data_IF_509248729477
#
_entry.id   IF_509248729477
#
_cell.length_a   1.000
_cell.length_b   1.000
_cell.length_c   1.000
_cell.angle_alpha   90.00
_cell.angle_beta   90.00
_cell.angle_gamma   90.00
#
_symmetry.space_group_name_H-M   'P 1'
#
loop_
_entity.id
_entity.type
_entity.pdbx_description
1 polymer ?
#
# COMPACT_ATOMS: atom_id res chain seq x y z
N UNK A 1 3.64 0.76 24.33
CA UNK A 1 2.77 -0.39 23.96
C UNK A 1 3.07 -1.79 24.35
N UNK A 2 2.13 -2.72 24.71
CA UNK A 2 3.05 -3.96 24.77
C UNK A 2 2.67 -4.76 23.60
N UNK A 3 3.83 -5.58 23.30
CA UNK A 3 4.56 -6.61 21.85
C UNK A 3 3.21 -7.31 21.39
N UNK A 4 2.17 -7.67 22.61
CA UNK A 4 0.87 -8.54 22.23
C UNK A 4 -0.15 -7.53 21.19
N UNK A 5 0.31 -6.10 21.61
CA UNK A 5 -1.34 -5.33 21.02
C UNK A 5 -0.57 -4.75 19.99
N UNK A 6 0.75 -4.76 19.92
CA UNK A 6 1.09 -4.44 18.48
C UNK A 6 0.58 -5.55 17.09
N UNK A 7 1.03 -6.84 17.62
CA UNK A 7 1.13 -8.07 17.05
C UNK A 7 -0.25 -8.14 16.09
N UNK A 8 -1.51 -7.88 17.20
CA UNK A 8 -2.80 -7.79 17.27
C UNK A 8 -3.30 -6.77 15.95
N UNK A 9 -2.49 -5.61 16.38
CA UNK A 9 -3.42 -4.46 15.33
C UNK A 9 -2.44 -4.46 14.20
N UNK A 10 -1.18 -5.02 14.03
CA UNK A 10 -0.73 -5.17 12.64
C UNK A 10 -1.78 -6.50 11.47
N UNK A 11 -1.82 -7.33 12.51
CA UNK A 11 -2.75 -8.88 11.95
C UNK A 11 -3.76 -8.05 10.98
N UNK A 12 -4.51 -7.47 11.94
CA UNK A 12 -6.27 -6.81 11.98
C UNK A 12 -5.68 -5.92 10.50
N UNK A 13 -4.70 -4.76 10.44
CA UNK A 13 -4.01 -4.13 9.12
C UNK A 13 -4.44 -4.92 8.26
N UNK A 14 -3.62 -5.90 8.18
CA UNK A 14 -2.65 -6.61 7.54
C UNK A 14 -4.00 -7.38 6.46
N UNK A 15 -4.88 -8.03 7.42
CA UNK A 15 -5.81 -8.34 6.30
C UNK A 15 -7.04 -7.88 5.87
N UNK A 16 -7.04 -6.81 6.65
CA UNK A 16 -8.30 -5.63 5.79
C UNK A 16 -7.66 -4.98 4.87
N UNK A 17 -6.58 -4.59 4.44
CA UNK A 17 -5.81 -4.21 3.79
C UNK A 17 -5.15 -5.32 2.45
N UNK A 18 -4.75 -6.64 2.98
CA UNK A 18 -4.95 -7.48 1.81
C UNK A 18 -6.12 -7.69 1.07
N UNK A 19 -7.21 -7.22 1.85
CA UNK A 19 -9.12 -7.48 1.21
C UNK A 19 -9.16 -6.93 0.67
N UNK A 20 -8.67 -5.22 0.51
CA UNK A 20 -9.04 -4.02 -0.21
C UNK A 20 -8.03 -4.31 -1.35
N UNK A 21 -6.75 -4.28 -0.82
CA UNK A 21 -5.75 -4.01 -2.34
C UNK A 21 -6.21 -5.48 -2.88
N UNK A 22 -6.72 -6.36 -2.86
CA UNK A 22 -7.13 -7.79 -3.59
C UNK A 22 -8.44 -7.29 -4.34
N UNK A 23 -9.18 -7.06 -3.66
CA UNK A 23 -10.64 -6.56 -4.40
C UNK A 23 -9.97 -5.52 -5.39
N UNK A 24 -9.27 -4.46 -5.11
CA UNK A 24 -9.27 -3.42 -6.18
C UNK A 24 -8.61 -3.97 -7.08
N UNK A 25 -7.23 -4.73 -6.83
CA UNK A 25 -6.54 -5.25 -8.19
C UNK A 25 -8.07 -6.15 -9.12
N UNK A 26 -8.64 -6.82 -8.12
CA UNK A 26 -9.53 -7.88 -8.95
C UNK A 26 -10.51 -6.84 -9.92
N UNK A 27 -10.98 -5.82 -9.38
CA UNK A 27 -11.78 -4.52 -9.80
C UNK A 27 -11.01 -4.32 -11.31
N UNK A 28 -9.20 -3.69 -11.55
CA UNK A 28 -8.49 -2.86 -11.81
C UNK A 28 -9.02 -4.37 -13.36
N UNK A 29 -8.25 -5.39 -12.81
CA UNK A 29 -7.92 -6.14 -14.14
C UNK A 29 -9.48 -6.71 -14.66
N UNK A 30 -10.18 -6.44 -13.99
CA UNK A 30 -11.65 -7.24 -14.78
C UNK A 30 -12.29 -5.90 -15.83
N UNK A 31 -12.23 -4.83 -15.16
CA UNK A 31 -13.09 -3.63 -15.57
C UNK A 31 -11.99 -2.40 -16.58
N UNK A 32 -11.18 -2.39 -16.36
CA UNK A 32 -10.23 -1.08 -16.46
C UNK A 32 -8.77 -2.00 -17.77
N UNK A 33 -8.19 -2.47 -17.11
CA UNK A 33 -7.42 -3.50 -17.70
C UNK A 33 -7.14 -5.06 -17.70
N UNK A 34 -8.12 -5.24 -19.20
CA UNK A 34 -8.19 -6.70 -19.37
C UNK A 34 -7.52 -7.32 -20.15
N UNK A 35 -5.93 -6.61 -20.49
CA UNK A 35 -5.23 -7.24 -21.21
C UNK A 35 -4.10 -8.13 -20.14
N UNK A 36 -3.74 -8.78 -20.57
CA UNK A 36 -2.68 -9.86 -19.77
C UNK A 36 -1.65 -8.63 -19.11
N UNK A 37 -1.10 -8.04 -20.41
CA UNK A 37 0.75 -7.68 -19.59
C UNK A 37 0.24 -6.74 -19.01
N UNK A 38 -1.04 -5.64 -18.60
CA UNK A 38 -1.67 -4.64 -17.70
C UNK A 38 -1.92 -5.11 -16.34
N UNK A 39 -2.68 -6.59 -16.98
CA UNK A 39 -3.16 -7.24 -15.54
C UNK A 39 -1.87 -7.90 -14.69
N UNK A 40 -1.02 -8.03 -15.49
CA UNK A 40 0.40 -8.43 -15.01
C UNK A 40 0.76 -7.19 -14.20
N UNK A 41 1.21 -5.95 -14.20
CA UNK A 41 1.26 -4.92 -14.23
C UNK A 41 0.70 -4.08 -12.77
N UNK A 42 -0.52 -4.84 -12.79
CA UNK A 42 -1.32 -4.35 -11.91
C UNK A 42 -1.39 -5.60 -10.57
N UNK A 43 -1.03 -6.72 -10.53
CA UNK A 43 -0.51 -7.50 -9.42
C UNK A 43 0.47 -7.68 -8.67
N UNK A 44 1.30 -7.19 -9.62
CA UNK A 44 3.05 -6.64 -8.96
C UNK A 44 2.87 -5.53 -8.36
N UNK A 45 1.91 -4.44 -8.98
CA UNK A 45 2.16 -3.22 -7.93
C UNK A 45 1.06 -3.26 -7.00
N UNK A 46 0.16 -4.10 -6.94
CA UNK A 46 -0.89 -4.53 -5.88
C UNK A 46 0.13 -5.38 -4.28
N UNK A 47 1.49 -6.31 -4.48
CA UNK A 47 1.92 -7.35 -4.22
C UNK A 47 3.19 -5.72 -3.49
N UNK A 48 3.51 -5.26 -3.91
CA UNK A 48 4.39 -3.85 -3.44
C UNK A 48 3.53 -2.91 -2.60
N UNK A 49 2.62 -2.54 -2.88
CA UNK A 49 1.52 -1.68 -2.24
C UNK A 49 1.50 -2.61 -0.91
N UNK A 50 0.76 -3.47 -0.79
CA UNK A 50 0.73 -4.78 0.50
C UNK A 50 1.63 -4.62 1.03
N UNK A 51 3.15 -4.80 0.89
CA UNK A 51 4.18 -5.08 1.81
C UNK A 51 4.74 -3.55 2.25
N UNK A 52 4.67 -2.40 1.50
CA UNK A 52 4.69 -1.52 2.02
C UNK A 52 3.78 -0.96 2.67
N UNK A 53 2.34 -1.26 2.65
CA UNK A 53 1.81 -0.42 3.81
C UNK A 53 1.75 -0.95 5.23
N UNK A 54 2.22 -2.45 4.89
CA UNK A 54 2.35 -3.50 6.01
C UNK A 54 3.75 -2.69 6.74
N UNK A 55 4.54 -2.30 6.45
CA UNK A 55 6.02 -1.70 7.03
C UNK A 55 5.52 -0.38 7.20
N UNK A 56 4.78 0.22 6.50
CA UNK A 56 4.34 1.71 7.23
C UNK A 56 3.52 1.58 8.39
N UNK A 57 2.17 1.03 8.30
CA UNK A 57 1.38 1.40 9.46
C UNK A 57 2.21 0.65 10.33
N UNK A 58 3.56 -0.44 10.76
CA UNK A 58 4.54 -0.87 11.58
C UNK A 58 5.26 0.30 12.17
N UNK A 59 5.82 0.83 11.51
CA UNK A 59 6.41 2.08 11.93
C UNK A 59 6.05 3.31 12.29
N UNK A 60 4.51 3.85 11.41
CA UNK A 60 3.27 4.61 11.68
C UNK A 60 3.10 4.55 13.40
N UNK A 61 2.59 3.13 13.74
CA UNK A 61 2.28 2.94 15.31
C UNK A 61 2.77 2.66 16.17
N UNK A 62 4.44 2.41 15.90
CA UNK A 62 5.59 2.54 16.58
C UNK A 62 6.14 4.25 17.20
N UNK A 63 5.63 4.77 16.18
CA UNK A 63 5.61 6.42 16.07
C UNK A 63 4.94 7.18 16.28
N UNK A 64 3.81 6.77 16.02
CA UNK A 64 2.56 7.76 16.31
C UNK A 64 2.10 7.87 17.99
N UNK A 65 2.66 6.71 18.79
CA UNK A 65 2.25 6.63 20.38
C UNK A 65 3.04 8.03 21.18
N UNK A 66 3.98 8.72 19.95
CA UNK A 66 4.52 10.09 20.49
C UNK A 66 3.80 11.66 19.91
N UNK A 67 3.47 11.58 18.72
CA UNK A 67 3.12 12.58 17.78
C UNK A 67 2.46 11.89 16.32
N UNK A 68 1.08 12.20 16.13
CA UNK A 68 0.37 11.58 15.51
C UNK A 68 0.37 11.93 14.12
N UNK A 69 1.06 13.39 13.97
CA UNK A 69 1.25 13.96 12.71
C UNK A 69 2.56 13.75 12.26
N UNK A 70 3.83 13.43 13.11
CA UNK A 70 4.78 12.86 12.64
C UNK A 70 4.53 11.40 12.18
N UNK A 71 4.27 10.46 12.86
CA UNK A 71 3.83 8.95 12.39
C UNK A 71 3.31 8.73 10.65
N UNK A 72 2.07 9.89 10.60
CA UNK A 72 1.45 9.74 9.46
C UNK A 72 2.02 10.76 8.53
N UNK A 73 3.02 11.77 8.88
CA UNK A 73 4.24 12.30 7.83
C UNK A 73 4.89 11.04 7.05
N UNK A 74 5.74 10.59 8.13
CA UNK A 74 6.50 9.79 7.86
C UNK A 74 6.01 8.54 7.17
N UNK A 75 5.05 8.64 7.36
CA UNK A 75 4.04 6.95 6.53
C UNK A 75 4.07 7.39 5.17
N UNK A 76 3.26 8.70 5.00
CA UNK A 76 3.45 9.47 3.61
C UNK A 76 4.61 9.73 2.46
N UNK A 77 5.94 10.09 3.39
CA UNK A 77 7.22 10.13 2.91
C UNK A 77 7.40 8.73 2.17
N UNK A 78 7.06 7.71 3.12
CA UNK A 78 7.56 6.11 2.73
C UNK A 78 6.87 5.91 1.31
N UNK A 79 5.64 6.06 1.51
CA UNK A 79 4.92 5.93 -0.06
C UNK A 79 5.10 6.49 -1.56
N UNK A 80 5.19 8.53 -1.36
CA UNK A 80 5.83 8.83 -2.21
C UNK A 80 7.54 8.25 -3.20
N UNK A 81 8.35 8.03 -1.79
CA UNK A 81 9.40 7.35 -2.07
C UNK A 81 9.27 6.33 -2.60
N UNK A 82 7.86 5.26 -2.17
CA UNK A 82 8.36 3.80 -3.39
C UNK A 82 7.87 4.14 -4.14
N UNK A 83 6.07 5.04 -4.36
CA UNK A 83 5.89 5.35 -6.29
C UNK A 83 7.21 5.89 -6.70
N UNK A 84 7.72 6.75 -6.23
CA UNK A 84 9.18 7.15 -7.20
C UNK A 84 10.49 6.26 -7.35
N UNK A 85 10.94 5.27 -6.33
CA UNK A 85 11.24 3.91 -7.06
C UNK A 85 11.13 2.90 -7.55
N UNK A 86 9.46 3.20 -7.69
CA UNK A 86 8.81 1.97 -8.55
C UNK A 86 8.73 2.80 -10.10
N UNK A 87 8.43 4.05 -10.06
CA UNK A 87 8.90 4.69 -10.92
C UNK A 87 9.73 4.47 -12.20
N UNK A 88 10.80 4.84 -11.67
CA UNK A 88 12.12 4.89 -12.05
C UNK A 88 13.23 3.75 -12.19
N UNK A 89 12.50 2.48 -11.47
CA UNK A 89 13.60 1.72 -11.09
C UNK A 89 12.37 0.43 -11.48
N UNK A 90 11.52 0.09 -10.30
CA UNK A 90 10.96 -1.11 -10.38
C UNK A 90 9.96 -1.51 -11.69
N UNK A 91 9.24 -0.62 -12.59
CA UNK A 91 8.42 -0.91 -13.65
C UNK A 91 9.41 -1.36 -15.04
N UNK A 92 10.47 -0.81 -15.05
CA UNK A 92 12.08 -0.93 -15.86
C UNK A 92 12.62 -2.42 -15.74
N UNK A 93 12.78 -2.40 -14.34
CA UNK A 93 13.56 -3.53 -13.70
C UNK A 93 12.72 -4.76 -14.61
N UNK A 94 11.50 -4.89 -14.56
CA UNK A 94 10.45 -5.82 -14.15
C UNK A 94 10.03 -5.78 -16.06
N UNK A 95 9.99 -4.99 -16.94
CA UNK A 95 9.63 -4.89 -18.02
C UNK A 95 8.20 -4.37 -18.11
N UNK A 96 7.60 -3.91 -16.77
CA UNK A 96 6.43 -3.71 -16.88
C UNK A 96 5.32 -2.85 -17.41
N UNK A 97 3.97 -2.79 -18.06
CA UNK A 97 3.27 -1.55 -18.62
C UNK A 97 3.66 -0.30 -17.83
N UNK A 98 4.00 0.58 -18.03
CA UNK A 98 4.45 2.18 -17.16
C UNK A 98 2.89 2.56 -16.63
N UNK A 99 1.89 2.41 -17.54
CA UNK A 99 0.78 3.25 -16.92
C UNK A 99 -0.59 2.28 -15.92
N UNK A 100 -0.16 1.14 -16.37
CA UNK A 100 -1.20 0.48 -15.21
C UNK A 100 -0.57 0.26 -14.07
N UNK A 101 0.98 0.25 -13.72
CA UNK A 101 1.88 -0.04 -13.29
C UNK A 101 1.82 0.98 -11.78
N UNK A 102 1.62 2.35 -12.34
CA UNK A 102 2.18 3.64 -11.80
C UNK A 102 0.47 3.70 -10.91
N UNK A 103 -0.58 3.72 -11.94
CA UNK A 103 -2.07 4.16 -11.56
C UNK A 103 -2.21 3.08 -10.56
N UNK A 104 -2.25 1.35 -10.70
CA UNK A 104 -2.60 0.96 -9.95
C UNK A 104 -2.10 1.29 -8.52
N UNK A 105 -0.80 1.23 -8.19
CA UNK A 105 0.04 1.37 -7.27
C UNK A 105 -0.62 2.63 -6.67
N UNK A 106 -0.72 4.06 -7.61
CA UNK A 106 -1.15 4.90 -6.68
C UNK A 106 -2.77 5.16 -5.91
N UNK A 107 -3.31 4.42 -6.51
CA UNK A 107 -4.66 4.30 -6.58
C UNK A 107 -4.65 3.66 -5.16
N UNK A 108 -3.99 2.04 -4.86
CA UNK A 108 -4.10 1.53 -3.89
C UNK A 108 -3.70 2.32 -2.31
N UNK A 109 -2.46 2.93 -3.09
CA UNK A 109 -1.94 4.10 -1.51
C UNK A 109 -3.01 5.34 -0.86
N UNK A 110 -3.39 5.35 -2.42
CA UNK A 110 -4.46 6.60 -2.07
C UNK A 110 -5.34 5.70 -0.95
N UNK A 111 -6.67 4.84 -1.14
CA UNK A 111 -7.67 3.74 -0.81
C UNK A 111 -7.09 3.58 0.47
N UNK A 112 -5.93 2.99 0.68
CA UNK A 112 -5.02 2.59 1.85
C UNK A 112 -4.56 3.90 3.00
N UNK A 113 -5.24 5.13 2.77
CA UNK A 113 -4.26 6.46 2.84
C UNK A 113 -5.51 6.80 3.73
N UNK A 114 -6.67 7.10 3.09
CA UNK A 114 -8.10 7.12 3.34
C UNK A 114 -8.81 6.00 4.58
N UNK A 115 -8.29 5.01 4.57
CA UNK A 115 -8.37 4.08 5.66
C UNK A 115 -7.80 3.89 6.85
N UNK A 116 -6.67 4.42 6.90
CA UNK A 116 -5.71 4.18 7.49
C UNK A 116 -6.28 4.82 9.21
N UNK A 117 -6.70 6.19 8.86
CA UNK A 117 -7.51 6.70 9.94
C UNK A 117 -8.46 6.06 10.93
N UNK A 118 -8.89 5.31 10.56
CA UNK A 118 -9.83 4.70 10.87
C UNK A 118 -9.72 3.44 11.88
N UNK A 119 -8.37 2.86 11.36
CA UNK A 119 -7.73 2.21 12.60
C UNK A 119 -6.65 2.53 13.38
N UNK A 120 -6.36 3.69 13.43
CA UNK A 120 -5.75 4.52 14.70
C UNK A 120 -6.28 5.24 15.64
N UNK A 121 -7.72 5.11 15.11
CA UNK A 121 -8.51 5.49 16.69
C UNK A 121 -9.10 4.85 17.50
N UNK A 122 -8.58 3.21 17.03
CA UNK A 122 -9.16 2.14 18.24
C UNK A 122 -8.15 1.73 19.06
#
# INVERSE_FOLDING_TARGET
MDGKSLMRAVARFTVVQGLIVALLAFGLCQFVWTDAPSAHAVQVSAWVAFVVQILTFTIVKLVATQNLIAGWGLGTLLRFATVGVWAFMGIKALGLTPGPALLSLVTFFFVSTLIEPLFLNN
#
